data_IF_404444966496
#
_entry.id   IF_404444966496
#
_cell.length_a   1.000
_cell.length_b   1.000
_cell.length_c   1.000
_cell.angle_alpha   90.00
_cell.angle_beta   90.00
_cell.angle_gamma   90.00
#
_symmetry.space_group_name_H-M   'P 1'
#
loop_
_entity.id
_entity.type
_entity.pdbx_description
1 polymer ?
#
# COMPACT_ATOMS: atom_id res chain seq x y z
N UNK A 1 -18.78 -2.79 20.37
CA UNK A 1 -19.74 -2.62 18.87
C UNK A 1 -18.24 -1.45 17.72
N UNK A 2 -17.52 -2.57 17.32
CA UNK A 2 -16.16 -1.74 16.82
C UNK A 2 -16.23 -2.72 15.22
N UNK A 3 -17.64 -3.68 15.16
CA UNK A 3 -17.11 -4.71 14.48
C UNK A 3 -16.88 -6.05 14.08
N UNK A 4 -15.78 -6.07 15.37
CA UNK A 4 -15.89 -7.47 16.17
C UNK A 4 -16.54 -8.53 15.72
N UNK A 5 -16.51 -9.64 14.12
CA UNK A 5 -16.70 -10.28 14.05
C UNK A 5 -15.98 -11.64 14.90
N UNK A 6 -17.65 -12.20 15.80
CA UNK A 6 -17.32 -13.67 16.62
C UNK A 6 -18.48 -14.46 16.25
N UNK A 7 -17.53 -15.73 15.93
CA UNK A 7 -17.87 -16.80 15.50
C UNK A 7 -19.10 -17.50 16.05
N UNK A 8 -20.52 -17.34 16.20
CA UNK A 8 -21.46 -18.64 16.93
C UNK A 8 -21.36 -19.83 16.76
N UNK A 9 -20.63 -20.29 15.56
CA UNK A 9 -20.48 -21.65 15.12
C UNK A 9 -19.42 -22.21 15.42
N UNK A 10 -18.92 -22.09 16.14
CA UNK A 10 -17.50 -22.55 16.80
C UNK A 10 -17.42 -23.04 18.12
N UNK A 11 -17.34 -24.16 18.69
CA UNK A 11 -17.29 -24.16 20.48
C UNK A 11 -15.98 -23.42 21.13
N UNK A 12 -16.58 -22.88 22.18
CA UNK A 12 -15.18 -21.84 23.13
C UNK A 12 -15.59 -20.51 23.29
N UNK A 13 -14.99 -20.05 23.67
CA UNK A 13 -14.80 -18.43 23.85
C UNK A 13 -14.20 -17.60 22.88
N UNK A 14 -15.28 -16.71 22.32
CA UNK A 14 -14.41 -15.66 21.60
C UNK A 14 -13.87 -14.56 22.85
N UNK A 15 -12.79 -14.05 22.54
CA UNK A 15 -11.92 -12.94 23.33
C UNK A 15 -11.08 -12.31 22.36
N UNK A 16 -11.79 -10.57 22.42
CA UNK A 16 -10.98 -9.95 21.72
C UNK A 16 -10.79 -8.52 23.00
N UNK A 17 -9.67 -7.91 22.67
CA UNK A 17 -9.01 -7.28 23.88
C UNK A 17 -8.46 -5.99 22.65
N UNK A 18 -9.06 -4.76 22.67
CA UNK A 18 -8.40 -3.54 22.02
C UNK A 18 -8.25 -4.14 20.43
N UNK A 19 -9.39 -4.80 19.61
CA UNK A 19 -9.62 -5.03 18.97
C UNK A 19 -8.96 -6.16 18.47
N UNK A 20 -8.24 -6.85 18.70
CA UNK A 20 -7.45 -7.90 18.78
C UNK A 20 -8.21 -9.16 19.09
N UNK A 21 -8.51 -10.17 18.94
CA UNK A 21 -8.80 -11.52 18.79
C UNK A 21 -7.84 -11.95 19.39
N UNK A 22 -7.94 -12.36 20.67
CA UNK A 22 -6.67 -13.30 21.50
C UNK A 22 -7.32 -14.50 21.98
N UNK A 23 -8.79 -15.20 21.99
CA UNK A 23 -8.75 -16.41 21.66
C UNK A 23 -10.33 -16.80 20.66
N UNK A 24 -9.95 -17.82 20.15
CA UNK A 24 -11.24 -17.77 19.49
C UNK A 24 -11.27 -19.58 19.73
N UNK A 25 -12.08 -20.27 20.21
CA UNK A 25 -12.22 -21.64 20.25
C UNK A 25 -10.91 -22.13 21.18
N UNK A 26 -10.46 -23.01 20.07
CA UNK A 26 -9.10 -23.39 20.66
C UNK A 26 -8.19 -22.73 20.56
N UNK A 27 -8.26 -21.92 19.38
CA UNK A 27 -7.01 -21.06 18.95
C UNK A 27 -6.31 -19.53 19.90
N UNK A 28 -5.33 -19.54 20.11
CA UNK A 28 -4.93 -18.51 21.17
C UNK A 28 -3.66 -17.45 20.05
N UNK A 29 -3.80 -16.53 20.29
CA UNK A 29 -3.37 -15.42 19.12
C UNK A 29 -2.58 -14.21 20.15
N UNK A 30 -0.95 -14.62 20.14
CA UNK A 30 -0.56 -13.57 20.27
C UNK A 30 0.41 -12.61 19.61
N UNK A 31 0.25 -11.15 19.54
CA UNK A 31 0.90 -9.79 19.40
C UNK A 31 1.74 -9.26 19.89
N UNK A 32 2.46 -8.53 18.80
CA UNK A 32 4.00 -7.90 19.15
C UNK A 32 3.56 -6.19 19.60
N UNK A 33 4.09 -5.96 20.20
CA UNK A 33 3.63 -4.50 20.52
C UNK A 33 3.59 -3.15 19.63
N UNK A 34 3.48 -3.44 18.41
CA UNK A 34 2.92 -2.78 17.33
C UNK A 34 1.27 -3.42 16.67
N UNK A 35 1.28 -4.74 17.22
CA UNK A 35 -0.47 -5.29 16.73
C UNK A 35 -0.32 -6.17 16.09
N UNK A 36 1.09 -6.60 15.37
CA UNK A 36 0.90 -7.51 14.71
C UNK A 36 0.95 -8.98 14.68
N UNK A 37 0.34 -10.09 14.44
CA UNK A 37 0.06 -11.17 14.84
C UNK A 37 1.06 -12.06 14.84
N UNK A 38 2.10 -12.21 15.69
CA UNK A 38 3.37 -12.80 15.74
C UNK A 38 3.00 -14.21 16.17
N UNK A 39 2.15 -14.83 16.84
CA UNK A 39 2.08 -16.12 16.34
C UNK A 39 0.42 -16.93 16.93
N UNK A 40 0.41 -17.86 16.51
CA UNK A 40 -0.97 -18.34 16.66
C UNK A 40 -0.77 -20.18 17.10
N UNK A 41 -1.32 -20.34 18.34
CA UNK A 41 -1.30 -21.54 18.75
C UNK A 41 -2.71 -22.58 19.14
N UNK A 42 -2.98 -23.61 19.15
CA UNK A 42 -3.91 -24.37 19.23
C UNK A 42 -3.60 -25.71 19.85
N UNK A 43 -4.66 -26.57 19.65
CA UNK A 43 -4.88 -27.79 19.72
C UNK A 43 -4.64 -28.45 21.41
N UNK A 44 -4.27 -29.47 22.11
CA UNK A 44 -4.26 -29.68 23.21
C UNK A 44 -2.71 -29.44 23.81
N UNK A 45 -3.05 -28.63 24.49
CA UNK A 45 -1.41 -28.15 25.15
C UNK A 45 -0.99 -27.20 24.53
N UNK A 46 -1.75 -26.67 23.07
CA UNK A 46 -1.24 -25.75 22.55
C UNK A 46 0.34 -25.77 21.66
N UNK A 47 0.18 -27.36 21.40
CA UNK A 47 1.19 -27.62 20.77
C UNK A 47 1.45 -27.45 19.31
N UNK A 48 0.08 -26.88 18.78
CA UNK A 48 0.36 -26.79 17.29
C UNK A 48 0.45 -24.91 17.11
N UNK A 49 2.01 -24.81 17.03
CA UNK A 49 2.02 -23.50 16.84
C UNK A 49 2.30 -22.86 15.11
N UNK A 50 1.71 -21.86 14.77
CA UNK A 50 2.45 -21.47 13.35
C UNK A 50 2.56 -19.61 13.91
N UNK A 51 4.00 -19.42 13.49
CA UNK A 51 5.02 -18.10 13.73
C UNK A 51 5.05 -17.47 12.52
N UNK A 52 5.08 -16.25 12.93
CA UNK A 52 4.66 -14.96 11.65
C UNK A 52 5.85 -13.87 11.84
N UNK A 53 6.76 -13.56 11.09
CA UNK A 53 7.47 -12.33 11.17
C UNK A 53 7.65 -11.11 10.58
N UNK A 54 7.32 -10.23 10.78
CA UNK A 54 7.28 -8.98 10.39
C UNK A 54 8.95 -8.13 9.92
N UNK A 55 8.96 -7.65 8.93
CA UNK A 55 9.50 -6.31 8.79
C UNK A 55 9.39 -4.93 9.78
N UNK A 56 10.60 -3.79 9.42
CA UNK A 56 9.95 -2.85 10.13
C UNK A 56 9.22 -2.02 9.24
N UNK A 57 8.49 -2.41 8.17
CA UNK A 57 7.24 -2.01 7.65
C UNK A 57 5.75 -2.55 7.79
N UNK A 58 6.07 -3.50 9.00
CA UNK A 58 4.89 -4.08 9.65
C UNK A 58 4.51 -5.45 8.17
N UNK A 59 5.33 -5.76 6.93
CA UNK A 59 5.09 -6.58 6.25
C UNK A 59 5.65 -7.95 6.38
N UNK A 60 4.67 -8.94 6.49
CA UNK A 60 4.84 -10.40 6.41
C UNK A 60 5.82 -10.83 5.62
N UNK A 61 7.27 -11.30 6.39
CA UNK A 61 8.61 -11.78 5.96
C UNK A 61 8.94 -13.32 5.73
N UNK A 62 8.05 -13.65 6.84
CA UNK A 62 8.45 -15.19 7.02
C UNK A 62 7.40 -16.15 7.78
N UNK A 63 7.16 -16.79 7.73
CA UNK A 63 5.93 -17.78 8.34
C UNK A 63 6.57 -19.60 8.71
N UNK A 64 6.75 -19.70 10.00
CA UNK A 64 6.30 -20.78 9.96
C UNK A 64 5.45 -21.99 10.80
N UNK A 65 5.14 -22.94 9.89
CA UNK A 65 4.12 -23.46 9.82
C UNK A 65 3.91 -24.79 11.41
N UNK A 66 3.04 -25.34 12.07
CA UNK A 66 3.07 -26.30 12.92
C UNK A 66 3.98 -27.82 12.43
N UNK A 67 4.08 -28.00 11.38
CA UNK A 67 4.47 -29.34 10.66
C UNK A 67 5.97 -29.06 10.18
N UNK A 68 6.68 -27.71 10.74
CA UNK A 68 7.79 -27.02 10.26
C UNK A 68 8.04 -26.66 8.71
N UNK A 69 6.92 -26.74 8.04
CA UNK A 69 6.90 -26.53 6.56
C UNK A 69 6.99 -24.38 6.62
N UNK A 70 7.93 -23.77 6.29
CA UNK A 70 8.45 -22.37 6.24
C UNK A 70 8.07 -21.70 4.54
N UNK A 71 8.10 -20.86 4.72
CA UNK A 71 7.45 -19.59 3.80
C UNK A 71 8.26 -18.35 3.95
N UNK A 72 8.98 -17.65 2.95
CA UNK A 72 9.59 -16.20 3.15
C UNK A 72 9.02 -15.91 1.94
N UNK A 73 8.81 -14.24 2.37
CA UNK A 73 8.47 -13.52 1.32
C UNK A 73 9.08 -11.93 1.08
N UNK A 74 9.30 -11.45 -0.23
CA UNK A 74 10.35 -10.40 -0.45
C UNK A 74 9.45 -9.40 -1.33
N UNK A 75 9.68 -8.30 -1.01
CA UNK A 75 9.01 -7.09 -1.44
C UNK A 75 9.74 -6.09 -2.07
N UNK A 76 9.43 -5.31 -3.12
CA UNK A 76 9.78 -3.91 -3.74
C UNK A 76 9.89 -2.91 -2.73
N UNK A 77 10.91 -2.17 -3.06
CA UNK A 77 10.48 -0.20 -2.46
C UNK A 77 8.90 0.33 -2.52
N UNK A 78 7.87 -0.14 -3.17
CA UNK A 78 6.72 -0.13 -3.11
C UNK A 78 6.21 -0.67 -2.16
N UNK A 79 6.19 -1.71 -1.54
CA UNK A 79 5.68 -2.48 -0.34
C UNK A 79 5.21 -4.06 -1.57
N UNK A 80 5.03 -3.84 -2.82
CA UNK A 80 4.49 -5.23 -3.45
C UNK A 80 5.29 -6.32 -3.00
N UNK A 81 4.69 -7.81 -2.84
CA UNK A 81 5.26 -8.88 -3.02
C UNK A 81 5.96 -9.17 -3.89
N UNK A 82 7.05 -9.67 -4.56
CA UNK A 82 8.08 -9.62 -5.95
C UNK A 82 8.36 -11.20 -5.74
N UNK A 83 8.74 -11.67 -4.39
CA UNK A 83 8.55 -13.56 -4.67
C UNK A 83 8.09 -13.75 -3.15
N UNK A 84 7.89 -15.25 -3.44
CA UNK A 84 7.17 -15.85 -1.83
C UNK A 84 8.50 -17.19 -2.52
N UNK A 85 8.75 -17.68 -1.19
CA UNK A 85 9.53 -19.16 -1.35
C UNK A 85 8.76 -19.85 -0.39
N UNK A 86 8.32 -21.40 -0.63
CA UNK A 86 8.18 -22.32 0.25
C UNK A 86 8.81 -23.59 0.30
N UNK A 87 9.19 -23.94 1.56
CA UNK A 87 10.70 -25.17 1.79
C UNK A 87 11.13 -25.14 0.49
N UNK A 88 12.07 -23.64 -0.04
CA UNK A 88 13.18 -23.25 -0.65
C UNK A 88 12.73 -23.04 -2.25
N UNK A 89 11.31 -23.72 -2.48
CA UNK A 89 10.71 -23.37 -4.14
C UNK A 89 10.44 -22.00 -4.28
N UNK A 90 10.57 -21.29 -5.26
CA UNK A 90 10.16 -19.72 -5.76
C UNK A 90 9.11 -19.29 -6.45
N UNK A 91 7.85 -18.81 -6.41
CA UNK A 91 7.13 -17.50 -7.27
C UNK A 91 7.49 -16.53 -7.31
N UNK A 92 7.84 -15.91 -8.66
CA UNK A 92 8.38 -14.38 -8.64
C UNK A 92 6.68 -14.10 -8.83
N UNK A 93 6.24 -12.81 -8.62
CA UNK A 93 5.40 -12.02 -8.56
C UNK A 93 5.70 -10.78 -9.80
N UNK A 94 5.31 -10.39 -10.61
CA UNK A 94 5.04 -9.16 -11.74
C UNK A 94 3.81 -8.33 -11.62
N UNK A 95 3.82 -7.07 -11.19
CA UNK A 95 2.90 -5.94 -11.18
C UNK A 95 2.80 -5.17 -12.08
N UNK A 96 1.50 -4.36 -12.20
CA UNK A 96 1.26 -3.41 -13.19
C UNK A 96 0.80 -2.13 -11.86
N UNK A 97 1.05 -1.24 -11.19
CA UNK A 97 0.97 -0.75 -10.41
C UNK A 97 0.36 -1.18 -8.95
N UNK A 98 -0.69 -1.28 -8.60
CA UNK A 98 -0.83 -2.22 -7.36
C UNK A 98 -2.03 -3.59 -8.07
N UNK A 99 -1.95 -3.80 -9.17
CA UNK A 99 -2.71 -5.18 -10.27
C UNK A 99 -1.25 -6.16 -9.96
N UNK A 100 -1.48 -7.53 -9.21
CA UNK A 100 -0.65 -8.72 -9.70
C UNK A 100 -1.06 -9.04 -11.47
N UNK A 101 -0.30 -8.78 -12.39
CA UNK A 101 -0.73 -9.50 -13.94
C UNK A 101 0.10 -10.76 -14.07
N UNK A 102 0.90 -11.05 -13.44
CA UNK A 102 2.06 -12.31 -13.42
C UNK A 102 2.55 -12.78 -12.53
N UNK A 103 2.78 -14.62 -12.66
CA UNK A 103 3.67 -15.02 -11.67
C UNK A 103 4.39 -15.93 -12.33
N UNK A 104 5.12 -16.44 -11.50
CA UNK A 104 6.43 -17.45 -12.25
C UNK A 104 6.77 -18.47 -11.64
N UNK A 105 6.37 -19.38 -11.79
CA UNK A 105 6.62 -21.10 -10.59
C UNK A 105 7.01 -22.15 -11.10
N UNK A 106 8.42 -22.21 -10.91
CA UNK A 106 8.93 -23.59 -11.86
C UNK A 106 9.45 -23.15 -13.41
N UNK A 107 8.51 -23.88 -13.89
CA UNK A 107 8.61 -23.36 -15.85
C UNK A 107 7.03 -23.33 -16.03
N UNK A 108 6.19 -23.16 -14.69
CA UNK A 108 4.67 -22.70 -14.91
C UNK A 108 4.42 -21.04 -14.86
N UNK A 109 3.88 -20.31 -16.37
CA UNK A 109 3.61 -19.05 -16.03
C UNK A 109 2.30 -18.49 -16.27
N UNK A 110 1.94 -17.94 -15.39
CA UNK A 110 0.59 -17.33 -15.09
C UNK A 110 0.35 -15.95 -15.62
N UNK A 111 -0.59 -15.53 -16.28
CA UNK A 111 -0.93 -14.25 -16.34
C UNK A 111 -2.60 -13.83 -16.36
N UNK A 112 -2.64 -12.32 -15.70
CA UNK A 112 -3.65 -12.37 -15.45
C UNK A 112 -4.24 -11.05 -16.10
N UNK A 113 -5.98 -11.42 -17.05
CA UNK A 113 -6.13 -10.07 -17.67
C UNK A 113 -7.73 -9.57 -16.73
N UNK A 114 -7.22 -8.55 -16.67
CA UNK A 114 -8.39 -8.18 -15.41
C UNK A 114 -9.26 -6.49 -16.68
N UNK A 115 -10.47 -6.71 -16.00
CA UNK A 115 -11.28 -5.37 -16.50
C UNK A 115 -10.48 -4.09 -16.87
N UNK A 116 -10.31 -3.21 -17.96
CA UNK A 116 -10.31 -1.67 -17.37
C UNK A 116 -10.41 -1.18 -16.02
N UNK A 117 -9.57 -0.43 -15.50
CA UNK A 117 -9.53 0.03 -13.77
C UNK A 117 -10.06 -0.18 -12.96
N UNK A 118 -9.96 -2.13 -12.86
CA UNK A 118 -11.15 -2.85 -12.17
C UNK A 118 -9.94 -4.10 -12.04
N UNK A 119 -9.90 -4.76 -10.94
CA UNK A 119 -10.00 -5.65 -9.83
C UNK A 119 -10.67 -6.98 -10.28
N UNK A 120 -11.35 -6.81 -11.10
CA UNK A 120 -12.12 -8.19 -11.93
C UNK A 120 -11.67 -8.45 -12.69
N UNK A 121 -10.87 -9.42 -12.03
CA UNK A 121 -10.56 -10.78 -13.58
C UNK A 121 -11.07 -11.01 -14.42
N UNK A 122 -10.67 -11.10 -16.00
CA UNK A 122 -11.81 -11.50 -17.04
C UNK A 122 -11.45 -12.91 -17.56
N UNK A 123 -9.63 -12.88 -17.46
CA UNK A 123 -9.00 -14.04 -18.10
C UNK A 123 -7.53 -14.18 -17.64
N UNK A 124 -7.43 -15.75 -17.14
CA UNK A 124 -5.96 -16.46 -17.04
C UNK A 124 -5.77 -16.89 -18.23
N UNK A 125 -4.30 -16.92 -18.60
CA UNK A 125 -3.53 -17.58 -19.55
C UNK A 125 -2.40 -17.93 -18.50
N UNK A 126 -2.21 -19.53 -18.44
CA UNK A 126 -0.98 -20.38 -17.79
C UNK A 126 -0.65 -20.85 -19.22
N UNK A 127 0.48 -21.46 -18.53
CA UNK A 127 1.06 -21.68 -19.74
C UNK A 127 2.75 -22.69 -19.34
N UNK A 128 3.24 -23.36 -19.73
CA UNK A 128 4.91 -24.20 -19.75
C UNK A 128 5.76 -23.63 -20.78
N UNK A 129 6.59 -22.79 -20.44
CA UNK A 129 6.96 -22.12 -21.48
C UNK A 129 6.84 -21.34 -22.63
N UNK A 130 7.52 -20.83 -23.52
CA UNK A 130 6.61 -19.67 -24.87
C UNK A 130 6.20 -19.91 -24.96
N UNK A 131 5.68 -21.29 -26.07
CA UNK A 131 4.61 -21.62 -26.71
C UNK A 131 3.49 -22.22 -25.96
N UNK A 132 3.04 -22.78 -25.41
CA UNK A 132 2.36 -23.75 -24.29
C UNK A 132 1.39 -22.58 -23.61
N UNK A 133 0.47 -22.04 -23.98
CA UNK A 133 -0.37 -21.11 -23.17
C UNK A 133 -1.84 -21.17 -23.97
N UNK A 134 -2.94 -21.67 -22.22
CA UNK A 134 -3.95 -22.05 -23.17
C UNK A 134 -4.81 -20.73 -21.79
N UNK A 135 -5.75 -20.17 -22.59
CA UNK A 135 -6.56 -18.80 -21.95
C UNK A 135 -7.55 -20.31 -20.91
N UNK A 136 -8.07 -19.24 -19.98
CA UNK A 136 -9.22 -19.77 -19.63
C UNK A 136 -10.09 -18.79 -18.74
N UNK A 137 -11.34 -18.66 -18.95
CA UNK A 137 -12.04 -17.17 -18.93
C UNK A 137 -12.74 -17.63 -17.02
N UNK A 138 -12.67 -16.29 -16.58
CA UNK A 138 -13.41 -16.09 -15.02
C UNK A 138 -14.65 -16.36 -15.30
N UNK A 139 -15.50 -16.77 -14.83
CA UNK A 139 -17.19 -16.23 -14.45
C UNK A 139 -16.61 -15.76 -13.11
N UNK A 140 -17.30 -14.57 -12.57
CA UNK A 140 -17.76 -14.08 -11.45
C UNK A 140 -18.87 -13.92 -10.69
N UNK A 141 -19.07 -13.76 -9.66
CA UNK A 141 -20.00 -13.39 -9.04
C UNK A 141 -20.08 -11.62 -8.82
N UNK A 142 -21.36 -10.73 -8.52
CA UNK A 142 -21.44 -9.64 -8.50
C UNK A 142 -20.46 -8.95 -7.95
N UNK A 143 -19.81 -9.44 -6.94
CA UNK A 143 -18.64 -8.83 -6.00
C UNK A 143 -17.22 -8.67 -7.20
N UNK A 144 -17.35 -9.63 -8.15
CA UNK A 144 -16.05 -9.62 -8.91
C UNK A 144 -15.07 -10.74 -8.29
N UNK A 145 -15.89 -11.76 -7.65
CA UNK A 145 -15.04 -12.53 -6.86
C UNK A 145 -15.44 -13.93 -7.63
N UNK A 146 -13.82 -14.70 -8.24
CA UNK A 146 -14.15 -16.01 -8.95
C UNK A 146 -14.70 -16.86 -8.29
N UNK A 147 -16.04 -17.67 -9.40
CA UNK A 147 -16.77 -18.71 -8.87
C UNK A 147 -16.24 -19.99 -10.09
N UNK A 148 -16.26 -19.40 -10.98
CA UNK A 148 -15.88 -20.58 -11.72
C UNK A 148 -14.28 -20.06 -12.85
N UNK A 149 -13.84 -21.33 -13.45
CA UNK A 149 -12.64 -21.08 -14.73
C UNK A 149 -13.24 -21.79 -15.90
N UNK A 150 -13.40 -21.06 -16.73
CA UNK A 150 -14.03 -21.86 -18.46
C UNK A 150 -12.36 -22.27 -19.15
N UNK A 151 -12.63 -23.21 -20.09
CA UNK A 151 -11.52 -23.55 -21.09
C UNK A 151 -12.33 -22.72 -22.04
N UNK A 152 -11.66 -22.69 -23.13
CA UNK A 152 -12.24 -22.21 -24.53
C UNK A 152 -13.21 -22.86 -25.03
N UNK A 153 -13.35 -24.36 -25.03
CA UNK A 153 -14.53 -24.99 -25.04
C UNK A 153 -15.65 -24.48 -24.43
N UNK A 154 -15.80 -24.04 -23.42
CA UNK A 154 -17.03 -23.68 -22.50
C UNK A 154 -16.84 -25.10 -21.22
N UNK A 155 -15.83 -25.67 -21.22
CA UNK A 155 -15.77 -26.70 -20.00
C UNK A 155 -15.22 -26.07 -18.44
N UNK A 156 -16.35 -26.50 -17.72
CA UNK A 156 -15.88 -25.55 -16.02
C UNK A 156 -14.56 -26.83 -15.68
N UNK A 157 -13.42 -26.01 -15.74
CA UNK A 157 -11.78 -26.38 -15.06
C UNK A 157 -11.66 -26.34 -14.00
N UNK A 158 -12.30 -25.58 -12.78
CA UNK A 158 -12.17 -25.07 -11.47
C UNK A 158 -13.66 -24.41 -10.96
N UNK A 159 -14.06 -24.28 -10.08
CA UNK A 159 -15.68 -23.98 -9.71
C UNK A 159 -15.20 -24.19 -7.99
N UNK A 160 -15.56 -23.13 -7.16
CA UNK A 160 -15.54 -23.01 -5.74
C UNK A 160 -16.86 -22.49 -5.58
N UNK A 161 -17.32 -22.58 -3.91
CA UNK A 161 -18.31 -22.11 -2.89
C UNK A 161 -17.62 -21.64 -2.21
N UNK A 162 -18.16 -20.47 -1.59
CA UNK A 162 -17.01 -19.62 -0.98
C UNK A 162 -18.04 -19.63 0.62
N UNK A 163 -17.34 -19.44 1.76
CA UNK A 163 -18.04 -19.02 3.14
C UNK A 163 -18.14 -17.31 2.42
N UNK A 164 -19.29 -16.23 3.48
CA UNK A 164 -19.52 -14.94 3.65
C UNK A 164 -17.93 -14.49 3.45
N UNK A 165 -17.02 -14.67 3.94
CA UNK A 165 -15.41 -14.08 4.78
C UNK A 165 -14.53 -14.72 3.12
N UNK A 166 -14.71 -15.23 2.57
CA UNK A 166 -13.79 -16.17 1.43
C UNK A 166 -13.27 -17.18 1.39
N UNK A 167 -13.33 -17.61 2.62
CA UNK A 167 -13.12 -18.96 2.26
C UNK A 167 -13.91 -20.11 1.66
N UNK A 168 -12.78 -20.33 0.74
CA UNK A 168 -13.63 -21.68 0.07
C UNK A 168 -14.33 -22.78 0.90
N UNK A 169 -15.33 -22.98 0.97
CA UNK A 169 -16.54 -24.15 1.74
C UNK A 169 -16.17 -25.37 0.61
N UNK A 170 -16.46 -25.15 -0.34
CA UNK A 170 -16.43 -26.63 -1.67
C UNK A 170 -15.35 -26.01 -3.09
N UNK A 171 -14.77 -27.01 -2.85
CA UNK A 171 -14.32 -27.01 -4.92
C UNK A 171 -14.93 -28.14 -5.42
N UNK A 172 -15.96 -27.56 -6.49
CA UNK A 172 -16.41 -28.14 -7.20
C UNK A 172 -15.46 -29.04 -8.90
N UNK A 173 -15.15 -28.44 -8.71
CA UNK A 173 -13.60 -28.29 -10.06
C UNK A 173 -12.43 -28.30 -9.61
N UNK A 174 -11.19 -28.67 -9.64
CA UNK A 174 -10.31 -28.65 -9.61
C UNK A 174 -8.90 -28.90 -10.56
N UNK A 175 -8.95 -29.08 -11.87
CA UNK A 175 -8.62 -29.49 -13.04
C UNK A 175 -7.33 -28.59 -12.92
N UNK A 176 -7.33 -27.19 -12.65
CA UNK A 176 -6.17 -26.00 -12.28
C UNK A 176 -6.92 -25.62 -11.06
N UNK A 177 -5.04 -25.37 -10.46
CA UNK A 177 -5.51 -23.99 -9.38
C UNK A 177 -5.82 -22.41 -10.24
N UNK A 178 -6.55 -21.86 -8.95
CA UNK A 178 -6.92 -20.20 -9.06
C UNK A 178 -6.97 -20.19 -7.89
N UNK A 179 -5.48 -18.78 -7.74
CA UNK A 179 -5.10 -18.45 -6.53
C UNK A 179 -6.13 -17.04 -6.66
N UNK A 180 -6.84 -16.68 -7.49
CA UNK A 180 -7.13 -15.06 -7.02
C UNK A 180 -8.75 -15.69 -6.14
N UNK A 181 -8.94 -14.72 -5.15
CA UNK A 181 -10.21 -14.84 -3.97
C UNK A 181 -10.70 -13.44 -4.25
N UNK A 182 -11.44 -12.74 -3.44
CA UNK A 182 -11.84 -11.31 -3.23
C UNK A 182 -10.95 -10.62 -4.16
N UNK A 183 -11.49 -9.11 -4.98
CA UNK A 183 -10.63 -8.56 -5.67
C UNK A 183 -9.27 -7.66 -4.73
N UNK A 184 -8.35 -8.33 -5.45
CA UNK A 184 -7.06 -7.43 -5.35
C UNK A 184 -6.03 -8.67 -4.06
N UNK A 185 -7.33 -9.99 -3.54
CA UNK A 185 -6.26 -11.09 -3.10
C UNK A 185 -5.95 -12.44 -3.93
N UNK A 186 -4.69 -12.86 -3.35
CA UNK A 186 -3.96 -13.79 -3.72
C UNK A 186 -4.27 -15.05 -2.75
N UNK A 187 -4.45 -15.92 -2.73
CA UNK A 187 -4.99 -17.53 -1.86
C UNK A 187 -3.11 -18.02 -1.79
N UNK A 188 -2.66 -17.71 -0.82
CA UNK A 188 -1.41 -18.42 -0.08
C UNK A 188 -1.40 -20.07 0.39
N UNK A 189 -1.24 -21.34 -0.08
CA UNK A 189 -1.65 -22.59 0.33
C UNK A 189 -0.83 -22.92 0.86
N UNK A 190 0.34 -22.46 1.50
CA UNK A 190 1.19 -22.86 2.71
C UNK A 190 0.69 -22.13 3.59
N UNK A 191 -0.14 -20.81 3.56
CA UNK A 191 -0.58 -20.14 5.11
C UNK A 191 -2.12 -20.29 5.27
N UNK A 192 -2.91 -21.03 4.24
CA UNK A 192 -4.25 -20.64 4.04
C UNK A 192 -4.41 -18.94 4.11
N UNK A 193 -3.44 -17.85 3.80
CA UNK A 193 -4.07 -16.76 4.25
C UNK A 193 -4.05 -16.06 2.41
N UNK A 194 -4.42 -14.71 2.36
CA UNK A 194 -4.76 -14.17 1.46
C UNK A 194 -3.99 -13.35 1.20
N UNK A 195 -2.75 -13.15 0.57
CA UNK A 195 -1.90 -11.63 0.53
C UNK A 195 -2.92 -10.72 -0.32
N UNK A 196 -3.01 -9.35 0.10
CA UNK A 196 -3.80 -8.02 -0.58
C UNK A 196 -2.83 -7.12 0.10
N UNK A 197 -2.44 -7.22 -1.16
CA UNK A 197 -1.35 -6.01 -1.47
C UNK A 197 -1.09 -5.54 -0.28
N UNK A 198 -1.73 -4.82 0.96
CA UNK A 198 -0.85 -4.52 2.23
C UNK A 198 -0.62 -4.96 3.20
N UNK A 199 -1.42 -6.37 3.10
CA UNK A 199 -1.96 -6.73 4.67
C UNK A 199 -2.21 -8.36 4.32
N UNK A 200 -1.87 -8.91 4.74
CA UNK A 200 -2.65 -10.40 4.92
C UNK A 200 -3.87 -10.94 5.76
N UNK A 201 -4.98 -11.19 4.78
CA UNK A 201 -5.94 -11.45 5.26
C UNK A 201 -6.29 -12.79 5.64
N UNK A 202 -6.77 -13.53 6.83
CA UNK A 202 -6.98 -14.53 7.23
C UNK A 202 -8.36 -14.81 7.13
N UNK A 203 -8.59 -15.98 6.03
CA UNK A 203 -10.41 -15.82 5.79
C UNK A 203 -11.67 -16.30 6.81
N UNK A 204 -10.68 -17.61 7.54
CA UNK A 204 -10.87 -18.33 8.33
C UNK A 204 -11.20 -17.55 9.41
N UNK A 205 -11.11 -16.25 9.77
CA UNK A 205 -11.42 -15.20 11.36
C UNK A 205 -12.07 -14.29 10.88
N UNK A 206 -11.94 -13.91 9.18
CA UNK A 206 -12.47 -13.08 8.81
C UNK A 206 -11.82 -11.28 8.90
N UNK A 207 -10.89 -11.21 8.96
CA UNK A 207 -10.12 -10.44 9.91
C UNK A 207 -8.07 -10.14 9.69
N UNK A 208 -7.43 -9.05 9.08
CA UNK A 208 -6.09 -8.92 8.56
C UNK A 208 -5.47 -9.27 10.19
N UNK A 209 -3.92 -9.77 9.79
CA UNK A 209 -3.00 -9.90 10.85
C UNK A 209 -2.22 -8.85 11.37
N UNK A 210 -2.39 -7.64 10.44
CA UNK A 210 -1.76 -6.70 10.91
C UNK A 210 -3.09 -5.13 11.34
N UNK A 211 -2.68 -4.29 12.03
CA UNK A 211 -3.41 -2.94 11.81
C UNK A 211 -3.03 -2.02 10.82
N UNK A 212 -4.69 -1.29 10.48
CA UNK A 212 -4.60 -0.85 9.48
C UNK A 212 -3.16 -0.25 9.27
N UNK A 213 -2.48 0.06 7.97
CA UNK A 213 -1.53 1.44 8.02
C UNK A 213 -2.40 2.52 7.41
N UNK A 214 -2.99 3.05 7.37
CA UNK A 214 -4.34 4.14 7.44
C UNK A 214 -5.03 4.52 8.31
N UNK A 215 -4.77 3.41 9.61
CA UNK A 215 -5.19 3.87 10.98
C UNK A 215 -6.92 3.73 10.92
N UNK A 216 -6.97 4.86 11.67
CA UNK A 216 -8.63 5.52 11.60
C UNK A 216 -9.27 6.00 10.30
N UNK A 217 -8.49 6.41 9.68
CA UNK A 217 -9.22 6.35 8.08
C UNK A 217 -9.77 5.00 7.28
N UNK A 218 -8.96 3.86 7.76
CA UNK A 218 -9.73 2.50 7.48
C UNK A 218 -10.83 2.31 8.16
N UNK A 219 -11.16 2.83 9.11
CA UNK A 219 -12.41 2.59 10.78
C UNK A 219 -11.62 2.35 11.95
N UNK A 220 -12.83 2.28 12.89
CA UNK A 220 -12.40 1.50 14.18
C UNK A 220 -11.46 0.62 14.14
N UNK A 221 -12.22 -0.31 13.73
CA UNK A 221 -11.22 -1.80 13.83
C UNK A 221 -10.00 -1.81 12.87
N UNK A 222 -9.29 -1.68 13.30
CA UNK A 222 -7.89 -1.65 12.50
C UNK A 222 -7.79 -3.43 11.64
N UNK A 223 -8.24 -4.53 12.39
CA UNK A 223 -8.42 -6.06 11.44
C UNK A 223 -9.44 -5.96 10.71
N UNK A 224 -10.48 -5.61 10.94
CA UNK A 224 -11.53 -5.64 9.94
C UNK A 224 -11.02 -5.24 8.31
N UNK A 225 -11.99 -6.42 7.84
CA UNK A 225 -11.70 -6.42 6.42
C UNK A 225 -12.83 -5.74 5.78
N UNK A 226 -14.21 -5.41 5.92
CA UNK A 226 -14.66 -4.76 5.36
C UNK A 226 -16.46 -5.28 6.24
N UNK A 227 -16.92 -3.81 6.46
CA UNK A 227 -18.00 -4.37 6.82
C UNK A 227 -19.53 -5.30 6.71
N UNK A 228 -19.28 -5.47 6.00
CA UNK A 228 -20.21 -6.40 4.99
C UNK A 228 -19.79 -7.19 3.75
N UNK A 229 -19.21 -8.64 4.07
CA UNK A 229 -18.67 -9.18 2.95
C UNK A 229 -19.35 -9.44 1.66
N UNK A 230 -20.59 -9.25 1.97
CA UNK A 230 -21.50 -9.56 0.70
C UNK A 230 -21.84 -8.52 -0.25
N UNK A 231 -21.16 -7.07 0.40
CA UNK A 231 -21.45 -5.86 -0.98
C UNK A 231 -20.55 -5.00 -1.08
N UNK A 232 -19.15 -5.00 -0.29
CA UNK A 232 -18.08 -4.54 0.05
C UNK A 232 -16.89 -5.08 0.05
N UNK A 233 -15.87 -4.84 -0.78
CA UNK A 233 -14.44 -5.04 -0.57
C UNK A 233 -13.66 -4.54 -0.21
N UNK A 234 -12.36 -4.78 -0.50
CA UNK A 234 -11.25 -3.74 -0.01
C UNK A 234 -9.86 -4.53 -1.06
N UNK A 235 -9.59 -4.11 -2.42
CA UNK A 235 -9.13 -4.51 -2.96
C UNK A 235 -7.38 -4.37 -2.63
N UNK A 236 -7.07 -3.04 -1.84
CA UNK A 236 -5.60 -2.75 -1.49
C UNK A 236 -5.37 -3.50 0.07
N UNK A 237 -6.64 -3.85 0.80
CA UNK A 237 -6.02 -3.69 2.31
C UNK A 237 -5.94 -2.50 3.04
N UNK A 238 -6.24 -1.47 2.33
CA UNK A 238 -6.43 -0.05 3.60
C UNK A 238 -7.59 0.53 3.44
N UNK A 239 -8.60 0.34 2.74
CA UNK A 239 -10.00 0.88 2.39
C UNK A 239 -11.17 -0.36 2.00
N UNK A 240 -12.22 -0.07 2.50
CA UNK A 240 -13.11 -0.96 1.94
C UNK A 240 -14.47 -0.01 1.09
N UNK A 241 -14.52 -0.43 -0.04
CA UNK A 241 -15.71 0.43 -0.87
C UNK A 241 -17.14 -0.55 -1.02
N UNK A 242 -18.54 0.16 -1.04
CA UNK A 242 -19.40 -0.29 -1.13
C UNK A 242 -19.66 -0.92 -2.99
N UNK A 243 -19.95 -1.83 -3.24
CA UNK A 243 -20.07 -2.70 -4.83
C UNK A 243 -18.80 -2.21 -5.50
N UNK A 244 -18.85 -3.67 -6.33
CA UNK A 244 -17.74 -3.79 -6.98
C UNK A 244 -17.50 -3.32 -7.89
N UNK A 245 -17.99 -1.59 -8.91
CA UNK A 245 -18.01 -1.07 -9.44
C UNK A 245 -17.15 0.38 -9.41
N UNK A 246 -16.88 0.94 -8.50
CA UNK A 246 -16.63 2.19 -7.73
C UNK A 246 -15.17 1.95 -7.31
N UNK A 247 -14.59 0.36 -6.95
CA UNK A 247 -13.11 0.58 -6.49
C UNK A 247 -11.96 0.84 -7.59
N UNK A 248 -12.08 2.02 -8.06
CA UNK A 248 -10.88 2.62 -8.86
C UNK A 248 -9.47 1.94 -8.14
N UNK A 249 -8.50 1.73 -8.84
CA UNK A 249 -6.99 1.58 -8.55
C UNK A 249 -6.64 2.73 -7.44
N UNK A 250 -7.55 3.88 -8.21
CA UNK A 250 -7.21 5.23 -7.71
C UNK A 250 -8.13 5.68 -6.81
N UNK A 251 -9.09 5.08 -6.43
CA UNK A 251 -10.04 5.24 -5.52
C UNK A 251 -9.18 5.80 -3.39
N UNK A 252 -9.14 6.97 -4.27
CA UNK A 252 -9.16 7.88 -3.40
C UNK A 252 -8.20 7.65 -1.90
N UNK A 253 -7.13 7.71 -2.23
CA UNK A 253 -5.84 7.63 -0.65
C UNK A 253 -7.15 8.52 -0.11
N UNK A 254 -7.63 8.50 1.35
CA UNK A 254 -8.34 9.22 1.81
C UNK A 254 -7.49 10.60 1.62
N UNK A 255 -8.53 11.32 1.46
CA UNK A 255 -8.20 13.05 1.32
C UNK A 255 -7.96 13.10 2.83
N UNK A 256 -6.46 13.27 3.30
CA UNK A 256 -6.25 13.16 4.52
C UNK A 256 -6.40 14.98 4.99
N UNK A 257 -6.11 15.48 3.95
CA UNK A 257 -6.70 17.28 4.13
C UNK A 257 -8.15 17.46 4.65
N UNK A 258 -9.11 16.65 4.15
CA UNK A 258 -10.76 16.36 5.44
C UNK A 258 -10.71 16.18 6.84
N UNK A 259 -9.63 14.85 6.70
CA UNK A 259 -9.61 14.41 8.68
C UNK A 259 -8.64 15.57 9.49
N UNK A 260 -8.38 16.64 8.69
CA UNK A 260 -7.67 17.31 9.57
C UNK A 260 -8.76 18.85 10.10
N UNK A 261 -9.98 18.67 9.87
CA UNK A 261 -10.77 19.55 9.48
C UNK A 261 -11.69 19.86 11.20
N UNK A 262 -11.04 19.34 11.99
CA UNK A 262 -11.64 19.80 13.50
C UNK A 262 -10.42 19.81 14.59
N UNK A 263 -9.56 21.14 14.54
CA UNK A 263 -8.97 21.65 15.32
C UNK A 263 -9.17 22.98 15.50
N UNK A 264 -10.20 23.91 15.67
CA UNK A 264 -10.44 25.57 16.04
C UNK A 264 -9.48 26.00 15.58
N UNK A 265 -8.86 27.32 15.29
CA UNK A 265 -8.25 28.15 15.40
C UNK A 265 -6.68 28.09 14.33
N UNK A 266 -7.69 28.31 13.17
CA UNK A 266 -6.77 28.62 12.01
C UNK A 266 -6.56 30.24 11.98
N UNK A 267 -5.16 30.62 11.50
CA UNK A 267 -5.00 31.89 11.30
C UNK A 267 -5.58 32.07 10.07
N UNK A 268 -6.02 33.27 9.29
CA UNK A 268 -6.94 33.48 8.44
C UNK A 268 -5.86 33.48 7.22
N UNK A 269 -6.22 32.41 6.19
CA UNK A 269 -5.54 32.04 4.63
C UNK A 269 -5.53 33.00 4.09
N UNK A 270 -4.72 33.99 3.71
CA UNK A 270 -5.04 34.80 2.46
C UNK A 270 -5.71 34.30 1.62
N UNK A 271 -7.08 34.40 0.47
CA UNK A 271 -7.29 33.60 -0.70
C UNK A 271 -6.44 33.60 -1.43
N UNK A 272 -6.70 32.79 -2.10
CA UNK A 272 -5.91 31.70 -2.93
C UNK A 272 -5.95 32.39 -4.65
N UNK A 273 -5.23 33.28 -4.92
CA UNK A 273 -5.12 33.64 -6.23
C UNK A 273 -3.46 33.30 -7.08
N UNK A 274 -3.37 32.45 -7.34
CA UNK A 274 -2.26 31.96 -8.97
C UNK A 274 -1.06 31.46 -7.64
N UNK A 275 -0.49 30.57 -7.79
CA UNK A 275 0.54 29.71 -7.73
C UNK A 275 2.17 30.94 -7.30
N UNK A 276 2.04 31.76 -6.58
CA UNK A 276 3.11 32.28 -6.47
C UNK A 276 4.35 31.85 -5.76
N UNK A 277 4.29 31.04 -5.22
CA UNK A 277 5.27 30.79 -4.83
C UNK A 277 5.62 28.94 -4.98
N UNK A 278 6.96 28.04 -4.42
CA UNK A 278 7.36 27.10 -4.46
C UNK A 278 7.45 26.59 -2.77
N UNK A 279 7.87 25.44 -2.68
CA UNK A 279 7.70 24.75 -1.55
C UNK A 279 8.38 23.45 -1.75
N UNK A 280 9.78 23.30 -0.51
CA UNK A 280 10.43 22.41 -0.45
C UNK A 280 10.71 22.10 1.12
N UNK A 281 10.57 20.59 1.19
CA UNK A 281 11.03 19.61 2.62
C UNK A 281 12.42 19.52 2.56
N UNK A 282 12.84 19.77 3.67
CA UNK A 282 13.68 18.88 3.89
C UNK A 282 14.57 19.02 5.54
N UNK A 283 15.29 18.43 5.59
CA UNK A 283 16.13 17.76 7.14
C UNK A 283 16.97 18.97 7.73
N UNK A 284 17.75 19.50 6.69
CA UNK A 284 19.01 20.66 6.79
C UNK A 284 18.43 21.88 7.39
N UNK A 285 19.01 22.42 8.70
CA UNK A 285 18.24 23.58 9.78
C UNK A 285 18.13 24.87 8.68
N UNK A 286 17.63 25.98 9.34
CA UNK A 286 17.71 27.12 8.31
C UNK A 286 18.95 27.78 8.35
N UNK A 287 19.24 27.66 9.25
CA UNK A 287 20.61 28.22 9.69
C UNK A 287 21.66 28.07 8.37
N UNK A 288 21.55 26.58 8.18
CA UNK A 288 22.54 26.29 6.87
C UNK A 288 21.84 26.30 5.60
N UNK A 289 20.42 26.43 5.13
CA UNK A 289 19.74 26.73 4.21
C UNK A 289 19.69 28.17 3.74
N UNK A 290 19.83 29.13 4.60
CA UNK A 290 19.80 30.58 4.68
C UNK A 290 21.15 31.26 3.93
N UNK A 291 22.04 30.41 4.77
CA UNK A 291 23.76 30.40 4.23
C UNK A 291 23.95 30.23 2.99
N UNK A 292 23.58 28.77 2.41
CA UNK A 292 24.45 27.97 1.50
C UNK A 292 23.39 27.80 0.36
N UNK A 293 21.67 28.42 0.51
CA UNK A 293 21.37 27.51 -0.53
C UNK A 293 21.02 26.37 -0.43
N UNK A 294 20.02 25.92 -1.92
CA UNK A 294 19.95 24.45 -1.92
C UNK A 294 20.86 24.27 -3.46
N UNK A 295 21.64 22.96 -3.29
CA UNK A 295 22.00 22.32 -4.21
C UNK A 295 22.22 20.99 -4.74
N UNK A 296 22.36 21.14 -6.03
CA UNK A 296 21.97 19.47 -6.73
C UNK A 296 22.64 18.64 -6.27
N UNK A 297 22.68 16.94 -6.31
CA UNK A 297 23.96 16.26 -5.51
C UNK A 297 24.57 15.51 -6.88
N UNK A 298 24.11 15.93 -7.69
CA UNK A 298 24.94 15.28 -8.77
C UNK A 298 24.57 16.19 -10.03
N UNK A 299 25.20 15.65 -11.39
CA UNK A 299 25.02 16.13 -12.39
C UNK A 299 24.56 15.45 -13.78
N UNK A 300 23.56 14.81 -13.15
CA UNK A 300 23.01 13.65 -14.19
C UNK A 300 21.60 14.93 -14.64
N UNK A 301 21.00 15.16 -15.90
CA UNK A 301 20.27 16.15 -16.47
C UNK A 301 19.16 14.88 -16.94
N UNK A 302 19.40 13.76 -16.93
CA UNK A 302 17.61 13.00 -17.35
C UNK A 302 16.77 13.55 -15.98
N UNK A 303 15.63 13.75 -16.63
CA UNK A 303 14.18 14.46 -15.62
C UNK A 303 13.70 13.36 -15.18
N UNK A 304 13.60 12.16 -16.28
CA UNK A 304 13.03 10.65 -15.66
C UNK A 304 13.37 10.56 -14.63
N UNK A 305 14.95 9.91 -14.48
CA UNK A 305 15.54 8.89 -13.19
C UNK A 305 15.75 10.15 -11.78
N UNK A 306 15.86 11.87 -12.81
CA UNK A 306 15.67 12.87 -11.08
C UNK A 306 14.16 12.11 -10.59
N UNK A 307 13.16 11.90 -11.19
CA UNK A 307 12.08 11.45 -10.70
C UNK A 307 11.96 10.16 -10.33
N UNK A 308 12.43 9.31 -10.68
CA UNK A 308 12.47 7.96 -9.60
C UNK A 308 13.44 8.24 -8.29
N UNK A 309 14.58 8.50 -8.93
CA UNK A 309 15.61 8.67 -7.23
C UNK A 309 16.66 9.23 -7.98
N UNK A 310 16.61 10.95 -7.11
CA UNK A 310 17.16 11.74 -7.41
C UNK A 310 18.94 11.58 -6.82
N UNK A 311 19.02 10.53 -6.11
CA UNK A 311 20.51 9.39 -6.18
C UNK A 311 20.77 8.99 -6.90
N UNK A 312 19.87 8.32 -7.51
CA UNK A 312 20.96 6.94 -8.74
C UNK A 312 20.91 7.07 -9.48
N UNK A 313 21.39 7.77 -10.67
CA UNK A 313 22.93 9.09 -10.43
C UNK A 313 22.32 10.01 -10.09
N UNK A 314 23.16 10.41 -8.95
CA UNK A 314 23.00 11.79 -8.28
C UNK A 314 22.82 12.66 -9.17
N UNK A 315 21.40 13.29 -9.59
CA UNK A 315 20.68 14.43 -10.14
C UNK A 315 21.37 15.47 -9.90
N UNK A 316 21.39 16.21 -11.24
CA UNK A 316 21.41 17.75 -11.40
C UNK A 316 20.04 18.60 -10.97
N UNK A 317 19.18 18.21 -10.64
CA UNK A 317 17.99 18.56 -9.89
C UNK A 317 17.67 18.69 -8.44
N UNK A 318 16.59 20.06 -8.37
CA UNK A 318 16.10 19.87 -6.82
C UNK A 318 14.69 19.84 -6.88
N UNK A 319 14.35 19.42 -6.52
CA UNK A 319 12.63 18.67 -6.20
C UNK A 319 12.01 19.92 -5.24
N UNK A 320 11.11 20.88 -5.82
CA UNK A 320 10.07 21.41 -5.31
C UNK A 320 8.59 21.55 -6.04
N UNK A 321 7.62 22.34 -5.40
CA UNK A 321 6.32 21.65 -5.35
C UNK A 321 5.79 23.26 -5.29
N UNK A 322 4.55 23.31 -6.17
CA UNK A 322 3.45 24.48 -6.04
C UNK A 322 2.72 23.54 -4.72
N UNK A 323 2.72 22.64 -4.36
CA UNK A 323 1.97 21.74 -3.12
C UNK A 323 2.57 22.45 -1.94
N UNK A 324 2.11 22.63 -1.54
CA UNK A 324 2.76 23.13 0.22
C UNK A 324 1.98 21.65 0.89
N UNK A 325 0.93 20.99 0.62
CA UNK A 325 1.39 19.86 1.36
C UNK A 325 2.51 18.52 1.00
N UNK A 326 2.75 18.41 -0.41
CA UNK A 326 3.61 17.78 -1.01
C UNK A 326 5.33 18.08 0.11
N UNK A 327 5.46 19.51 0.05
CA UNK A 327 6.40 19.93 1.17
C UNK A 327 6.47 20.15 2.31
N UNK A 328 5.38 19.74 2.71
CA UNK A 328 5.05 19.27 4.21
C UNK A 328 5.80 17.58 4.07
N UNK A 329 5.50 16.76 3.28
CA UNK A 329 5.41 15.26 3.20
C UNK A 329 6.68 15.10 2.97
N UNK A 330 7.60 15.56 2.60
CA UNK A 330 9.27 15.77 2.11
C UNK A 330 9.73 16.33 3.42
N UNK A 331 9.51 17.36 4.23
CA UNK A 331 9.92 17.93 5.10
C UNK A 331 10.15 17.14 6.21
N UNK A 332 8.95 16.16 6.09
CA UNK A 332 8.26 15.08 7.43
C UNK A 332 9.01 13.98 7.00
N UNK A 333 9.53 13.52 5.62
CA UNK A 333 9.49 12.49 5.18
C UNK A 333 8.37 11.55 5.81
N UNK A 334 7.11 11.73 4.89
CA UNK A 334 5.69 11.13 4.91
C UNK A 334 5.52 10.66 6.27
N UNK A 335 5.81 12.15 7.60
CA UNK A 335 5.33 11.84 9.12
C UNK A 335 6.40 10.69 9.76
N UNK A 336 7.51 10.13 8.99
CA UNK A 336 8.79 9.74 9.78
C UNK A 336 9.48 10.50 10.72
N UNK A 337 10.04 11.56 10.34
CA UNK A 337 10.62 12.86 11.54
C UNK A 337 10.23 13.80 11.31
N UNK A 338 10.62 14.80 11.86
CA UNK A 338 10.84 16.16 12.10
C UNK A 338 11.71 16.66 10.88
N UNK A 339 11.36 18.03 10.42
CA UNK A 339 12.28 18.77 9.41
C UNK A 339 11.48 20.02 9.28
N UNK A 340 11.90 20.76 8.06
CA UNK A 340 11.18 21.82 7.92
C UNK A 340 11.09 22.30 6.74
N UNK A 341 9.97 22.67 6.67
CA UNK A 341 9.43 23.17 5.06
C UNK A 341 9.66 24.62 4.40
N UNK A 342 9.99 24.79 3.46
CA UNK A 342 11.02 26.35 3.18
C UNK A 342 9.97 26.58 2.06
N UNK A 343 9.66 27.37 2.38
CA UNK A 343 8.71 28.43 1.06
C UNK A 343 10.06 29.23 0.57
N UNK A 344 9.57 29.16 -1.38
CA UNK A 344 10.80 29.73 -2.14
C UNK A 344 9.62 30.88 -3.23
N UNK A 345 10.45 31.86 -3.08
CA UNK A 345 9.72 32.94 -5.00
C UNK A 345 9.58 31.36 -5.99
N UNK A 346 8.87 32.03 -6.99
CA UNK A 346 8.61 30.96 -7.91
C UNK A 346 10.09 31.46 -9.19
N UNK A 347 11.01 30.41 -8.47
CA UNK A 347 11.90 30.11 -10.11
C UNK A 347 11.51 29.46 -10.92
N UNK A 348 11.95 29.71 -12.27
CA UNK A 348 11.95 28.66 -13.54
C UNK A 348 12.40 27.68 -13.42
N UNK A 349 11.67 26.03 -12.94
CA UNK A 349 12.13 24.82 -13.52
C UNK A 349 11.03 23.86 -14.34
N UNK A 350 12.23 22.76 -14.41
CA UNK A 350 11.12 21.74 -15.21
C UNK A 350 10.00 21.16 -14.86
N UNK A 351 8.53 21.22 -14.86
CA UNK A 351 7.63 20.56 -14.88
C UNK A 351 7.62 18.85 -15.12
N UNK A 352 7.70 18.36 -14.20
CA UNK A 352 8.15 16.87 -14.33
C UNK A 352 6.68 16.20 -14.90
N UNK A 353 5.13 16.47 -14.38
CA UNK A 353 4.39 15.95 -14.97
C UNK A 353 4.14 16.38 -16.43
N UNK A 354 3.86 17.57 -16.78
CA UNK A 354 4.11 18.24 -18.23
C UNK A 354 4.57 17.31 -18.84
N UNK A 355 6.72 17.63 -18.60
CA UNK A 355 7.59 16.73 -19.43
C UNK A 355 7.47 15.17 -19.79
N UNK A 356 7.13 14.86 -18.51
CA UNK A 356 6.98 13.25 -18.61
C UNK A 356 5.94 12.90 -18.95
N UNK A 357 4.81 13.19 -18.81
CA UNK A 357 3.13 12.96 -19.06
C UNK A 357 3.07 11.59 -18.44
N UNK A 358 2.67 10.14 -19.21
CA UNK A 358 1.95 8.98 -18.76
C UNK A 358 3.44 8.39 -18.39
N UNK A 359 4.91 9.00 -18.34
CA UNK A 359 5.88 8.52 -17.70
C UNK A 359 6.50 9.36 -16.12
N UNK A 360 5.19 9.82 -16.14
CA UNK A 360 5.63 10.87 -14.28
C UNK A 360 5.63 9.90 -13.26
N UNK A 361 6.29 9.45 -12.79
CA UNK A 361 6.17 8.26 -11.49
C UNK A 361 5.71 8.86 -10.37
N UNK A 362 5.30 10.29 -10.45
CA UNK A 362 4.22 10.72 -8.92
C UNK A 362 3.65 11.90 -9.51
N UNK A 363 2.54 11.67 -10.46
CA UNK A 363 1.91 12.82 -11.31
C UNK A 363 1.05 13.54 -10.15
N UNK A 364 0.97 12.68 -9.10
CA UNK A 364 -0.03 13.53 -7.54
C UNK A 364 1.44 14.93 -7.21
N UNK A 365 2.76 14.76 -7.61
CA UNK A 365 3.38 15.07 -6.63
C UNK A 365 3.47 17.52 -7.55
N UNK A 366 3.39 17.41 -8.55
CA UNK A 366 3.70 18.29 -8.70
C UNK A 366 4.81 19.05 -9.07
N UNK A 367 5.45 17.79 -9.38
CA UNK A 367 7.11 18.65 -9.04
C UNK A 367 7.29 19.15 -10.07
N UNK A 368 7.91 20.51 -9.28
CA UNK A 368 9.11 21.38 -10.77
C UNK A 368 10.31 20.98 -9.99
N UNK A 369 11.37 20.68 -10.63
CA UNK A 369 12.60 20.68 -11.00
C UNK A 369 13.43 21.29 -11.08
N UNK A 370 13.85 22.04 -10.13
CA UNK A 370 15.42 23.48 -10.36
C UNK A 370 16.80 22.77 -10.31
N UNK A 371 17.07 23.27 -11.81
CA UNK A 371 18.38 23.01 -12.31
C UNK A 371 19.66 23.73 -10.92
N UNK A 372 20.47 22.53 -10.83
CA UNK A 372 21.86 23.27 -10.31
C UNK A 372 21.47 23.26 -9.25
N UNK A 373 21.40 24.60 -8.94
CA UNK A 373 21.29 25.07 -7.36
C UNK A 373 19.93 26.34 -7.14
N UNK A 374 19.24 26.77 -5.96
CA UNK A 374 18.19 27.53 -5.31
C UNK A 374 19.47 28.47 -4.51
N UNK A 375 19.56 29.69 -4.97
CA UNK A 375 20.08 30.77 -4.54
C UNK A 375 19.18 31.03 -3.04
N UNK A 376 20.12 31.37 -2.07
CA UNK A 376 19.71 32.29 -0.39
C UNK A 376 18.64 33.56 -0.60
N UNK A 377 18.94 34.30 -1.77
CA UNK A 377 17.74 35.21 -1.89
C UNK A 377 16.65 34.68 -2.51
N UNK A 378 16.42 33.57 -3.01
CA UNK A 378 15.43 32.89 -3.75
C UNK A 378 14.68 32.35 -2.56
N UNK A 379 14.78 32.13 -1.29
CA UNK A 379 14.10 31.46 0.23
C UNK A 379 13.94 32.32 0.69
N UNK A 380 12.64 32.36 0.80
CA UNK A 380 11.86 33.96 2.08
C UNK A 380 11.86 33.29 2.88
N UNK A 381 11.71 31.87 3.64
CA UNK A 381 12.14 31.36 5.03
C UNK A 381 11.63 29.92 5.04
N UNK A 382 11.56 29.59 6.76
CA UNK A 382 11.39 28.18 7.07
C UNK A 382 10.41 28.28 8.00
N UNK A 383 9.69 26.83 8.30
CA UNK A 383 8.78 26.42 9.19
C UNK A 383 9.03 24.79 9.67
N UNK A 384 9.10 24.84 10.65
CA UNK A 384 9.36 23.93 11.63
C UNK A 384 7.75 22.80 11.23
N UNK A 385 8.66 21.75 11.19
CA UNK A 385 7.13 20.74 10.90
C UNK A 385 7.87 19.53 12.17
N UNK A 386 6.46 19.43 13.19
CA UNK A 386 6.59 18.07 13.56
C UNK A 386 6.55 16.86 13.08
N UNK A 387 6.56 15.75 13.57
CA UNK A 387 6.45 14.38 12.59
C UNK A 387 5.03 14.03 12.34
N UNK A 388 3.80 14.74 12.77
CA UNK A 388 2.98 14.42 11.77
C UNK A 388 2.45 15.78 10.84
N UNK A 389 3.15 16.09 10.54
CA UNK A 389 2.80 17.08 9.56
C UNK A 389 2.45 18.17 9.85
N UNK A 390 2.11 18.58 11.53
CA UNK A 390 1.39 20.00 11.87
C UNK A 390 2.82 21.14 12.36
N UNK A 391 2.43 22.36 12.27
CA UNK A 391 3.43 23.18 12.36
C UNK A 391 3.85 23.24 14.02
N UNK A 392 4.66 23.76 13.89
CA UNK A 392 5.71 23.74 15.98
C UNK A 392 5.35 25.31 16.07
N UNK A 393 4.43 26.49 15.38
CA UNK A 393 3.58 27.44 15.87
C UNK A 393 4.64 28.71 15.94
N UNK A 394 5.32 28.88 14.99
CA UNK A 394 6.37 29.63 13.94
C UNK A 394 6.73 29.60 13.11
N UNK A 395 7.15 30.83 12.31
CA UNK A 395 8.14 30.95 10.95
C UNK A 395 9.37 31.75 10.77
N UNK A 396 11.00 30.88 10.00
CA UNK A 396 11.79 31.70 10.66
C UNK A 396 11.60 32.43 9.37
N UNK A 397 11.61 34.11 9.24
CA UNK A 397 12.21 34.18 8.06
C UNK A 397 13.64 34.58 7.68
N UNK A 398 14.04 34.18 6.57
CA UNK A 398 15.29 34.20 5.73
C UNK A 398 15.99 35.93 6.14
N UNK A 399 16.97 35.85 6.92
CA UNK A 399 17.50 37.14 6.82
C UNK A 399 17.80 36.96 5.25
N UNK A 400 18.62 36.95 4.78
CA UNK A 400 18.94 36.82 3.12
C UNK A 400 18.08 37.30 1.79
N UNK A 401 17.11 37.26 2.26
CA UNK A 401 15.68 37.38 1.41
C UNK A 401 16.08 38.70 0.24
N UNK A 402 15.59 39.42 -0.76
CA UNK A 402 15.62 39.95 -1.24
C UNK A 402 14.17 40.46 -1.30
N UNK A 403 13.79 41.55 -0.30
CA UNK A 403 12.79 42.60 -0.18
C UNK A 403 12.88 43.51 -1.39
N UNK A 404 11.47 42.95 -2.59
CA UNK A 404 11.00 44.03 -3.23
C UNK A 404 10.66 45.12 -2.76
#
# INVERSE_FOLDING_TARGET
PAGNLLMQDRPGPDIVAGNRLTIQGDRHYDYDAFGNLIRERRGRGHALITEYRYDCQHRLVSLTQPNGQTASYRYDPFGRRISKSVDGITTEFFWQGDKLIAEHHADRHRSYIYEPDSFRPLALLEGYGPKDTKPYHYQLDHLGTPQELTNPNGEIVWSAHYRAYGEIARLDAGKIDNPLRFQGQYFDQESGLHYNRHRYYNPDIGRYLTPDPVKLAGGINAYQYVPNPTGWVDPLGLSNCPEAGDCKPNAKVVDFTKAATVVKGEPKQPANNGNEYLYRGDDKTPDHVFQHGFKSKGTSNDLYLHAVDSNNPPSNFISTSPSKATGIDFATSYGTRKGFLYALKKISGRDVNKELGKLAPFDNETEIAIQSKISTEDILGATPMKRDGSYMGYSIPNPNRKVK
#
